data_IF_446209294941
#
_entry.id   IF_446209294941
#
_cell.length_a   1.000
_cell.length_b   1.000
_cell.length_c   1.000
_cell.angle_alpha   90.00
_cell.angle_beta   90.00
_cell.angle_gamma   90.00
#
_symmetry.space_group_name_H-M   'P 1'
#
loop_
_entity.id
_entity.type
_entity.pdbx_description
1 polymer ?
#
# COMPACT_ATOMS: atom_id res chain seq x y z
N UNK A 1 -2.60 11.71 11.75
CA UNK A 1 -1.48 10.85 11.55
C UNK A 1 -1.67 10.02 10.14
N UNK A 2 -0.84 9.29 9.79
CA UNK A 2 -0.81 8.93 8.23
C UNK A 2 -0.39 7.68 9.02
N UNK A 3 -1.41 6.47 8.56
CA UNK A 3 -0.89 4.80 9.00
C UNK A 3 -0.42 4.47 7.95
N UNK A 4 0.65 3.42 7.41
CA UNK A 4 0.94 2.86 6.45
C UNK A 4 1.53 1.37 7.27
N UNK A 5 1.26 0.34 6.03
CA UNK A 5 1.79 -1.48 6.30
C UNK A 5 2.47 -1.39 5.01
N UNK A 6 2.91 -2.34 5.87
CA UNK A 6 4.23 -2.74 4.93
C UNK A 6 4.16 -3.91 4.75
N UNK A 7 4.93 -4.96 4.22
CA UNK A 7 5.42 -6.31 3.60
C UNK A 7 6.51 -6.42 4.28
N UNK A 8 6.67 -7.84 4.16
CA UNK A 8 8.33 -8.47 4.69
C UNK A 8 9.42 -8.28 4.02
N UNK A 9 9.58 -7.59 2.68
CA UNK A 9 10.80 -6.86 1.79
C UNK A 9 10.52 -5.40 1.95
N UNK A 10 9.76 -4.78 3.13
CA UNK A 10 9.77 -3.55 3.18
C UNK A 10 8.82 -2.57 2.23
N UNK A 11 7.95 -3.13 1.24
CA UNK A 11 7.27 -2.92 0.44
C UNK A 11 5.78 -2.13 0.69
N UNK A 12 5.63 -0.86 0.24
CA UNK A 12 3.97 -0.52 1.16
C UNK A 12 2.80 -1.29 0.27
N UNK A 13 2.16 -1.77 1.42
CA UNK A 13 0.83 -2.15 1.33
C UNK A 13 0.22 -1.67 1.59
N UNK A 14 -0.65 -0.71 2.42
CA UNK A 14 -1.53 0.73 2.39
C UNK A 14 -0.72 1.74 2.76
N UNK A 15 -1.66 2.43 2.77
CA UNK A 15 -1.30 4.01 3.24
C UNK A 15 -2.81 4.59 3.46
N UNK A 16 -3.12 5.01 4.62
CA UNK A 16 -4.34 5.67 5.19
C UNK A 16 -4.04 6.90 5.98
N UNK A 17 -4.65 7.98 4.86
CA UNK A 17 -4.50 9.36 5.60
C UNK A 17 -5.80 9.77 6.56
N UNK A 18 -5.21 10.36 7.51
CA UNK A 18 -5.98 11.02 8.47
C UNK A 18 -7.71 11.89 8.12
N UNK A 19 -7.26 11.98 6.34
CA UNK A 19 -8.35 12.53 5.85
C UNK A 19 -8.83 12.06 5.26
N UNK A 20 -8.94 11.27 5.17
CA UNK A 20 -9.87 10.07 4.60
C UNK A 20 -8.90 9.86 3.26
N UNK A 21 -9.75 8.86 1.88
CA UNK A 21 -8.93 7.95 1.07
C UNK A 21 -7.65 7.76 1.06
N UNK A 22 -7.90 6.25 1.43
CA UNK A 22 -7.20 4.91 1.02
C UNK A 22 -6.32 4.42 0.13
N UNK A 23 -5.02 4.49 0.06
CA UNK A 23 -4.46 3.46 -1.09
C UNK A 23 -3.72 2.08 -0.87
N UNK A 24 -3.83 1.74 -1.73
CA UNK A 24 -3.73 -0.15 -1.20
C UNK A 24 -3.12 -0.43 -2.65
N UNK A 25 -1.47 -0.86 -2.35
CA UNK A 25 -1.16 -1.65 -3.26
C UNK A 25 -0.83 -3.60 -3.25
N UNK A 26 -0.58 -3.97 -4.06
CA UNK A 26 -0.12 -5.90 -4.16
C UNK A 26 1.15 -5.71 -5.17
N UNK A 27 2.40 -6.79 -5.09
CA UNK A 27 3.05 -6.74 -5.12
C UNK A 27 3.36 -7.97 -5.43
N UNK A 28 4.03 -8.47 -6.94
CA UNK A 28 3.97 -9.84 -7.67
C UNK A 28 5.38 -10.17 -6.86
N UNK A 29 5.74 -11.41 -7.40
CA UNK A 29 6.84 -12.05 -6.57
C UNK A 29 8.32 -11.70 -7.48
N UNK A 30 8.04 -10.95 -8.35
CA UNK A 30 9.14 -10.21 -9.00
C UNK A 30 9.31 -8.50 -8.37
N UNK A 31 8.87 -8.06 -7.48
CA UNK A 31 8.04 -6.92 -6.42
C UNK A 31 7.64 -5.70 -7.58
N UNK A 32 6.84 -6.42 -8.58
CA UNK A 32 6.31 -5.41 -8.97
C UNK A 32 4.87 -4.58 -8.94
N UNK A 33 4.28 -3.64 -8.84
CA UNK A 33 2.97 -3.54 -8.36
C UNK A 33 1.91 -4.51 -9.63
N UNK A 34 1.40 -5.45 -9.08
CA UNK A 34 0.17 -6.08 -9.54
C UNK A 34 -1.13 -5.52 -9.82
N UNK A 35 -1.14 -4.70 -8.55
CA UNK A 35 -2.79 -4.03 -8.53
C UNK A 35 -2.33 -2.95 -7.33
N UNK A 36 -3.31 -2.03 -7.71
CA UNK A 36 -3.24 -0.83 -7.01
C UNK A 36 -4.90 -0.09 -6.71
N UNK A 37 -5.20 0.07 -5.56
CA UNK A 37 -6.54 0.55 -5.54
C UNK A 37 -6.49 2.04 -4.47
N UNK A 38 -7.42 2.79 -5.09
CA UNK A 38 -7.51 4.30 -4.64
C UNK A 38 -9.00 4.04 -4.47
N UNK A 39 -8.94 4.65 -3.00
CA UNK A 39 -10.60 5.03 -2.49
C UNK A 39 -10.80 6.03 -1.82
#
# INVERSE_FOLDING_TARGET
>A
MTTSAYDTAERLLTVTPPTGGAASYAYDALGRISTKTIG
#
